data_IF_463472594404
#
_entry.id   IF_463472594404
#
_cell.length_a   1.000
_cell.length_b   1.000
_cell.length_c   1.000
_cell.angle_alpha   90.00
_cell.angle_beta   90.00
_cell.angle_gamma   90.00
#
_symmetry.space_group_name_H-M   'P 1'
#
loop_
_entity.id
_entity.type
_entity.pdbx_description
1 polymer ?
#
# COMPACT_ATOMS: atom_id res chain seq x y z
N UNK A 1 27.58 -1.30 -11.18
CA UNK A 1 27.72 -1.17 -10.11
C UNK A 1 26.21 -1.86 -9.54
N UNK A 2 26.09 -2.89 -8.68
CA UNK A 2 25.12 -3.39 -8.29
C UNK A 2 23.99 -1.97 -7.42
N UNK A 3 22.99 -2.26 -7.44
CA UNK A 3 22.03 -1.36 -6.99
C UNK A 3 21.88 -2.43 -5.26
N UNK A 4 22.30 -1.05 -4.20
CA UNK A 4 21.69 -2.15 -3.22
C UNK A 4 20.69 -2.58 -3.00
N UNK A 5 20.60 -4.05 -2.48
CA UNK A 5 18.89 -4.16 -2.48
C UNK A 5 18.11 -3.72 -1.19
N UNK A 6 17.31 -3.26 -1.37
CA UNK A 6 16.35 -2.07 -0.25
C UNK A 6 16.25 -3.22 0.86
N UNK A 7 15.79 -4.53 0.25
CA UNK A 7 15.60 -5.50 1.49
C UNK A 7 16.08 -6.78 0.97
N UNK A 8 16.51 -7.69 1.95
CA UNK A 8 16.96 -9.45 1.56
C UNK A 8 15.84 -9.98 0.52
N UNK A 9 16.17 -11.41 0.30
CA UNK A 9 15.39 -12.11 -0.67
C UNK A 9 14.00 -12.12 -0.11
N UNK A 10 13.92 -12.74 1.65
CA UNK A 10 13.23 -13.46 1.81
C UNK A 10 12.29 -12.08 2.41
N UNK A 11 12.69 -11.61 2.83
CA UNK A 11 11.58 -9.98 3.04
C UNK A 11 10.94 -9.68 2.03
N UNK A 12 11.74 -9.45 0.33
CA UNK A 12 11.25 -8.84 -0.71
C UNK A 12 10.25 -9.86 -1.44
N UNK A 13 10.28 -11.10 -0.95
CA UNK A 13 8.91 -12.07 -1.50
C UNK A 13 8.02 -11.84 -0.42
N UNK A 14 8.23 -11.49 0.46
CA UNK A 14 7.11 -11.58 1.65
C UNK A 14 6.14 -10.21 1.44
N UNK A 15 7.09 -8.64 1.34
CA UNK A 15 6.12 -7.86 0.64
C UNK A 15 5.80 -8.09 -1.33
N UNK A 16 5.68 -8.99 -1.55
CA UNK A 16 5.85 -9.14 -2.94
C UNK A 16 4.58 -9.78 -2.87
N UNK A 17 4.53 -11.14 -2.17
CA UNK A 17 3.00 -11.79 -2.11
C UNK A 17 2.42 -10.75 -1.14
N UNK A 18 2.67 -10.16 -0.37
CA UNK A 18 1.80 -9.23 0.47
C UNK A 18 0.89 -8.36 -0.48
N UNK A 19 1.60 -7.61 -1.75
CA UNK A 19 1.30 -6.74 -2.57
C UNK A 19 0.64 -7.49 -3.47
N UNK A 20 0.50 -8.37 -4.07
CA UNK A 20 -0.32 -9.07 -4.85
C UNK A 20 -1.29 -9.41 -4.58
N UNK A 21 -1.64 -10.29 -3.16
CA UNK A 21 -2.84 -10.21 -2.56
C UNK A 21 -3.38 -9.39 -2.38
N UNK A 22 -3.18 -7.96 -2.03
CA UNK A 22 -3.33 -6.25 -2.02
C UNK A 22 -4.28 -6.34 -3.20
N UNK A 23 -3.39 -6.72 -4.42
CA UNK A 23 -3.98 -6.22 -5.96
C UNK A 23 -4.83 -7.08 -6.46
N UNK A 24 -5.39 -8.40 -5.53
CA UNK A 24 -5.97 -9.50 -6.01
C UNK A 24 -7.82 -9.13 -5.23
N UNK A 25 -7.12 -7.93 -3.69
CA UNK A 25 -8.76 -7.42 -3.12
C UNK A 25 -9.37 -7.13 -3.79
N UNK A 26 -8.57 -5.69 -4.64
CA UNK A 26 -8.68 -4.54 -5.23
C UNK A 26 -9.60 -4.75 -6.41
N UNK A 27 -8.80 -6.33 -7.35
CA UNK A 27 -9.81 -6.38 -8.49
C UNK A 27 -11.02 -7.10 -8.19
N UNK A 28 -11.24 -7.87 -6.59
CA UNK A 28 -12.30 -8.31 -6.65
C UNK A 28 -13.45 -6.93 -6.00
N UNK A 29 -12.64 -6.13 -5.75
CA UNK A 29 -13.49 -4.47 -5.04
C UNK A 29 -14.05 -4.35 -6.55
N UNK A 30 -13.29 -4.16 -7.46
CA UNK A 30 -13.80 -3.64 -8.72
C UNK A 30 -15.10 -4.20 -9.57
N UNK A 31 -15.00 -5.33 -9.43
CA UNK A 31 -16.37 -6.12 -9.84
C UNK A 31 -17.44 -5.56 -8.81
N UNK A 32 -17.82 -5.99 -7.45
CA UNK A 32 -18.63 -6.25 -6.11
C UNK A 32 -19.71 -5.57 -6.91
N UNK A 33 -20.96 -5.86 -7.21
CA UNK A 33 -21.96 -5.67 -6.84
C UNK A 33 -22.70 -5.41 -5.92
N UNK A 34 -21.95 -5.53 -4.83
CA UNK A 34 -22.62 -5.57 -3.03
C UNK A 34 -21.75 -4.57 -2.57
N UNK A 35 -22.81 -3.45 -1.58
CA UNK A 35 -22.06 -2.73 -0.86
C UNK A 35 -21.18 -3.62 0.22
N UNK A 36 -21.29 -4.60 0.85
CA UNK A 36 -20.94 -5.12 1.92
C UNK A 36 -19.36 -5.56 1.42
N UNK A 37 -19.49 -6.08 0.18
CA UNK A 37 -18.10 -6.88 0.13
C UNK A 37 -17.50 -6.13 -0.68
N UNK A 38 -18.00 -5.12 -1.19
CA UNK A 38 -17.08 -3.72 -1.61
C UNK A 38 -16.61 -3.18 -0.24
N UNK A 39 -17.01 -3.18 0.50
CA UNK A 39 -16.30 -2.76 2.10
C UNK A 39 -14.99 -3.74 2.75
N UNK A 40 -15.65 -5.13 2.34
CA UNK A 40 -15.03 -5.61 2.76
C UNK A 40 -13.41 -5.90 2.14
N UNK A 41 -13.88 -5.73 1.30
CA UNK A 41 -12.57 -5.89 0.49
C UNK A 41 -11.44 -4.64 0.37
N UNK A 42 -12.21 -3.63 0.64
CA UNK A 42 -11.27 -2.48 0.86
C UNK A 42 -11.19 -2.72 1.97
N UNK A 43 -11.35 -2.98 3.09
CA UNK A 43 -10.91 -3.68 4.23
C UNK A 43 -9.37 -3.93 4.29
N UNK A 44 -9.48 -5.05 4.00
CA UNK A 44 -8.54 -6.33 3.81
C UNK A 44 -7.60 -5.50 2.40
N UNK A 45 -7.86 -4.42 1.38
CA UNK A 45 -6.95 -4.32 1.14
C UNK A 45 -5.98 -2.86 1.72
N UNK A 46 -6.39 -2.18 2.61
CA UNK A 46 -5.99 -1.30 3.41
C UNK A 46 -5.09 -1.51 4.49
N UNK A 47 -5.85 -2.86 5.31
CA UNK A 47 -4.95 -3.98 6.49
C UNK A 47 -4.07 -4.29 5.68
N UNK A 48 -3.48 -4.67 4.43
CA UNK A 48 -2.49 -4.99 3.40
C UNK A 48 -0.88 -4.08 3.71
N UNK A 49 -1.69 -2.84 2.94
CA UNK A 49 -1.13 -1.37 2.66
C UNK A 49 -0.79 -1.75 4.12
N UNK A 50 -1.38 -1.24 4.95
CA UNK A 50 -0.77 -0.94 6.43
C UNK A 50 0.30 -1.90 6.93
N UNK A 51 -0.22 -3.44 6.94
CA UNK A 51 1.11 -3.85 7.54
C UNK A 51 2.30 -4.00 6.24
N UNK A 52 2.54 -3.96 4.86
CA UNK A 52 3.58 -3.49 4.56
C UNK A 52 4.47 -2.46 4.80
N UNK A 53 3.56 -0.95 4.88
CA UNK A 53 3.92 0.34 5.23
C UNK A 53 5.02 -0.14 6.83
N UNK A 54 4.15 -0.34 7.69
CA UNK A 54 4.56 -0.68 9.06
C UNK A 54 5.70 -2.20 8.82
N UNK A 55 5.76 -2.59 8.18
CA UNK A 55 7.04 -3.43 7.86
C UNK A 55 8.00 -2.71 7.50
N UNK A 56 8.27 -2.02 6.41
CA UNK A 56 9.23 -1.04 5.72
C UNK A 56 9.63 -0.08 6.69
N UNK A 57 8.59 0.85 7.81
CA UNK A 57 9.21 1.18 9.24
C UNK A 57 9.86 1.11 9.62
N UNK A 58 9.65 -0.20 10.05
CA UNK A 58 10.70 -0.88 11.23
C UNK A 58 12.30 -1.22 10.52
N UNK A 59 12.42 -1.23 9.24
CA UNK A 59 13.48 -1.18 7.83
C UNK A 59 14.12 -0.10 8.52
N UNK A 60 13.07 0.89 7.60
CA UNK A 60 13.53 2.42 7.31
C UNK A 60 12.88 3.35 8.04
N UNK A 61 13.17 3.64 9.08
CA UNK A 61 12.30 4.73 10.10
C UNK A 61 12.03 5.15 9.39
N UNK A 62 10.69 6.28 9.33
CA UNK A 62 10.59 7.77 8.79
C UNK A 62 9.50 7.26 7.51
N UNK A 63 10.19 6.28 6.73
CA UNK A 63 9.30 6.10 5.52
C UNK A 63 7.25 6.22 5.31
N UNK A 64 6.79 5.70 6.52
CA UNK A 64 5.21 5.95 6.76
C UNK A 64 5.05 7.80 6.47
N UNK A 65 5.82 8.31 7.10
CA UNK A 65 5.99 9.81 7.22
C UNK A 65 6.22 10.19 5.73
N UNK A 66 6.83 9.37 4.97
CA UNK A 66 7.25 9.93 3.89
C UNK A 66 5.90 9.66 2.57
N UNK A 67 5.43 8.53 3.11
CA UNK A 67 4.47 8.36 2.61
C UNK A 67 3.45 8.98 2.79
N UNK A 68 3.10 9.73 3.83
CA UNK A 68 1.56 10.50 4.15
C UNK A 68 2.16 12.10 3.74
N UNK A 69 3.15 12.53 3.45
CA UNK A 69 3.85 13.49 3.29
C UNK A 69 3.42 13.88 1.59
N UNK A 70 3.90 12.67 0.84
CA UNK A 70 3.60 12.34 -0.30
C UNK A 70 1.86 12.28 -0.91
N UNK A 71 1.24 11.54 -0.09
CA UNK A 71 -0.46 11.40 -0.10
C UNK A 71 -0.81 12.95 -0.15
N UNK A 72 0.00 13.95 0.93
CA UNK A 72 -0.70 15.23 0.99
C UNK A 72 -0.61 16.15 -0.20
N UNK A 73 0.87 15.85 -0.67
CA UNK A 73 0.65 16.20 -1.99
C UNK A 73 -0.01 16.79 -3.16
N UNK A 74 -0.57 14.34 -3.13
CA UNK A 74 -1.28 14.13 -4.19
C UNK A 74 -2.53 14.70 -3.75
N UNK A 75 -3.24 14.75 -2.56
CA UNK A 75 -4.45 15.31 -2.42
C UNK A 75 -4.57 17.09 -2.75
N UNK A 76 -3.26 18.08 -2.21
CA UNK A 76 -3.32 19.54 -2.56
C UNK A 76 -3.33 19.58 -4.15
N UNK A 77 -2.58 18.95 -4.85
CA UNK A 77 -2.70 18.22 -6.44
C UNK A 77 -4.09 18.83 -7.18
N UNK A 78 -5.09 17.63 -6.77
CA UNK A 78 -6.15 17.37 -6.79
C UNK A 78 -7.19 18.55 -6.44
N UNK A 79 -6.85 19.18 -5.41
CA UNK A 79 -7.81 19.95 -4.93
C UNK A 79 -8.55 21.51 -5.96
N UNK A 80 -9.07 21.81 -6.15
CA UNK A 80 -9.44 23.14 -7.03
C UNK A 80 -8.67 24.19 -6.68
N UNK A 81 -7.71 25.19 -7.45
CA UNK A 81 -7.23 26.38 -6.89
C UNK A 81 -8.60 27.57 -7.36
N UNK A 82 -8.91 27.35 -6.16
CA UNK A 82 -10.11 28.70 -6.05
C UNK A 82 -9.19 30.10 -5.70
#
# INVERSE_FOLDING_TARGET
MSNPKLFDDEIHSALQQLMDETIEALQLAKVSPDLDDLGATFAVALLKLGLATTFVEQQHPGFAQDVEAKRQRVLSALMPKH
#
